data_IF_003105492778
#
_entry.id   IF_003105492778
#
_cell.length_a   1.000
_cell.length_b   1.000
_cell.length_c   1.000
_cell.angle_alpha   90.00
_cell.angle_beta   90.00
_cell.angle_gamma   90.00
#
_symmetry.space_group_name_H-M   'P 1'
#
loop_
_entity.id
_entity.type
_entity.pdbx_description
1 polymer ?
#
# COMPACT_ATOMS: atom_id res chain seq x y z
N UNK A 1 0.04 -12.54 -3.67
CA UNK A 1 0.28 -14.40 -3.79
C UNK A 1 -1.28 -14.39 -4.21
N UNK A 2 -1.60 -15.56 -4.74
CA UNK A 2 -2.98 -16.13 -5.42
C UNK A 2 -3.83 -16.26 -4.28
N UNK A 3 -5.02 -16.08 -4.30
CA UNK A 3 -6.14 -16.05 -3.38
C UNK A 3 -6.21 -17.74 -2.71
N UNK A 4 -6.01 -18.72 -3.72
CA UNK A 4 -6.18 -20.01 -3.75
C UNK A 4 -4.91 -20.72 -2.71
N UNK A 5 -4.22 -20.53 -3.28
CA UNK A 5 -2.93 -20.69 -2.11
C UNK A 5 -2.84 -20.74 -0.30
N UNK A 6 -3.53 -18.79 0.05
CA UNK A 6 -4.29 -18.85 1.47
C UNK A 6 -4.84 -19.78 1.78
N UNK A 7 -6.10 -20.24 0.96
CA UNK A 7 -7.40 -20.81 1.24
C UNK A 7 -6.64 -22.65 1.79
N UNK A 8 -5.94 -22.62 0.89
CA UNK A 8 -4.94 -24.49 0.61
C UNK A 8 -4.31 -24.11 2.36
N UNK A 9 -3.93 -23.46 2.96
CA UNK A 9 -2.53 -22.65 3.98
C UNK A 9 -3.66 -23.21 5.26
N UNK A 10 -5.09 -22.04 5.00
CA UNK A 10 -5.84 -22.68 5.58
C UNK A 10 -6.50 -23.32 6.22
N UNK A 11 -6.84 -24.29 5.17
CA UNK A 11 -7.35 -25.35 5.13
C UNK A 11 -6.53 -27.02 6.04
N UNK A 12 -5.32 -26.47 5.72
CA UNK A 12 -4.23 -27.55 6.48
C UNK A 12 -4.11 -27.16 7.58
N UNK A 13 -4.41 -25.83 8.29
CA UNK A 13 -4.80 -25.29 9.76
C UNK A 13 -5.94 -25.85 10.61
N UNK A 14 -6.96 -26.44 9.63
CA UNK A 14 -8.16 -26.41 10.39
C UNK A 14 -8.29 -27.86 10.71
N UNK A 15 -7.67 -28.93 9.89
CA UNK A 15 -7.16 -30.47 9.51
C UNK A 15 -5.84 -30.51 10.62
N UNK A 16 -4.77 -30.03 11.00
CA UNK A 16 -4.33 -30.19 12.14
C UNK A 16 -4.52 -29.62 13.24
N UNK A 17 -5.58 -28.61 13.60
CA UNK A 17 -6.16 -28.68 14.65
C UNK A 17 -7.04 -29.30 14.88
N UNK A 18 -7.65 -30.46 13.74
CA UNK A 18 -8.39 -31.44 14.46
C UNK A 18 -7.73 -32.59 15.01
N UNK A 19 -6.52 -32.88 14.26
CA UNK A 19 -5.72 -34.24 14.13
C UNK A 19 -5.44 -33.72 16.17
N UNK A 20 -4.82 -32.92 16.40
CA UNK A 20 -3.75 -32.39 17.41
C UNK A 20 -4.79 -32.27 18.39
N UNK A 21 -6.41 -32.13 18.43
CA UNK A 21 -7.63 -32.22 19.22
C UNK A 21 -7.16 -33.85 19.70
N UNK A 22 -7.57 -35.09 18.93
CA UNK A 22 -7.73 -36.29 19.06
C UNK A 22 -6.56 -36.54 19.58
N UNK A 23 -5.34 -36.23 19.21
CA UNK A 23 -4.28 -36.91 19.66
C UNK A 23 -4.11 -36.38 21.55
N UNK A 24 -4.83 -35.13 21.98
CA UNK A 24 -4.66 -34.67 23.08
C UNK A 24 -5.62 -35.41 24.04
N UNK A 25 -6.95 -35.48 23.42
CA UNK A 25 -7.71 -37.10 23.76
C UNK A 25 -7.46 -37.91 24.31
N UNK A 26 -6.53 -38.48 23.23
CA UNK A 26 -6.15 -39.86 22.85
C UNK A 26 -5.05 -40.08 24.55
N UNK A 27 -3.88 -38.83 24.25
CA UNK A 27 -3.16 -38.59 25.18
C UNK A 27 -3.57 -38.45 26.84
N UNK A 28 -4.84 -37.86 27.31
CA UNK A 28 -5.22 -37.61 28.17
C UNK A 28 -6.11 -38.82 28.44
N UNK A 29 -6.23 -40.25 27.91
CA UNK A 29 -7.13 -41.42 28.34
C UNK A 29 -8.48 -41.13 28.21
N UNK A 30 -8.63 -40.11 27.50
CA UNK A 30 -10.46 -39.69 26.82
C UNK A 30 -11.17 -40.65 25.64
N UNK A 31 -9.65 -40.96 25.15
CA UNK A 31 -9.89 -41.89 23.77
C UNK A 31 -9.28 -43.21 23.94
N UNK A 32 -9.46 -44.32 24.19
CA UNK A 32 -8.49 -45.47 24.43
C UNK A 32 -8.03 -45.96 22.76
N UNK A 33 -7.01 -46.09 22.58
CA UNK A 33 -5.59 -46.27 21.40
C UNK A 33 -4.96 -47.37 21.58
N UNK A 34 -4.83 -48.02 20.99
CA UNK A 34 -3.29 -48.83 20.73
C UNK A 34 -2.13 -48.55 20.88
N UNK A 35 -1.27 -48.99 22.30
CA UNK A 35 0.57 -48.18 21.77
C UNK A 35 1.10 -48.04 20.73
N UNK A 36 0.78 -49.00 19.91
CA UNK A 36 1.73 -48.87 18.75
C UNK A 36 1.09 -48.08 17.50
N UNK A 37 -0.25 -47.46 17.82
CA UNK A 37 -0.83 -46.50 16.72
C UNK A 37 -1.02 -45.06 17.77
N UNK A 38 -0.66 -44.78 18.99
CA UNK A 38 -0.50 -43.66 19.83
C UNK A 38 0.78 -43.32 19.55
N UNK A 39 2.12 -44.48 19.14
CA UNK A 39 3.43 -43.50 19.10
C UNK A 39 3.47 -42.65 17.31
N UNK A 40 2.77 -43.40 16.18
CA UNK A 40 2.81 -43.07 15.50
C UNK A 40 1.75 -41.33 14.87
N UNK A 41 0.96 -41.67 15.78
CA UNK A 41 -0.09 -40.62 16.11
C UNK A 41 0.73 -38.89 16.38
N UNK A 42 1.24 -39.73 17.89
CA UNK A 42 2.66 -38.36 17.92
C UNK A 42 3.68 -37.92 17.18
N UNK A 43 4.06 -38.69 16.71
CA UNK A 43 5.11 -38.66 15.43
C UNK A 43 4.24 -37.80 14.43
N UNK A 44 3.36 -38.37 13.79
CA UNK A 44 2.60 -37.47 13.02
C UNK A 44 2.19 -35.75 13.59
N UNK A 45 1.68 -35.79 14.59
CA UNK A 45 1.42 -34.50 15.60
C UNK A 45 2.60 -33.50 15.71
N UNK A 46 3.67 -33.81 15.72
CA UNK A 46 5.08 -33.47 16.10
C UNK A 46 5.10 -32.93 14.32
N UNK A 47 5.55 -33.76 13.31
CA UNK A 47 5.76 -33.32 12.19
C UNK A 47 4.71 -32.00 11.66
N UNK A 48 3.66 -32.73 11.91
CA UNK A 48 2.54 -31.43 11.52
C UNK A 48 2.47 -30.44 12.06
N UNK A 49 2.76 -29.97 13.29
CA UNK A 49 3.05 -28.62 13.75
C UNK A 49 4.38 -28.17 13.52
N UNK A 50 5.34 -28.96 13.65
CA UNK A 50 6.56 -28.15 12.58
C UNK A 50 5.92 -27.79 11.41
N UNK A 51 5.67 -28.19 10.68
CA UNK A 51 4.98 -28.01 9.48
C UNK A 51 3.92 -26.20 9.51
N UNK A 52 3.31 -26.76 10.48
CA UNK A 52 1.89 -25.36 10.50
C UNK A 52 2.93 -24.59 11.04
N UNK A 53 3.39 -24.75 11.92
CA UNK A 53 4.40 -23.64 12.54
C UNK A 53 5.78 -22.65 11.47
N UNK A 54 6.48 -23.01 10.53
CA UNK A 54 6.66 -23.11 9.43
C UNK A 54 6.25 -22.65 8.35
N UNK A 55 4.89 -22.30 8.33
CA UNK A 55 3.74 -22.46 7.36
C UNK A 55 3.52 -20.61 8.09
N UNK A 56 2.96 -20.56 9.14
CA UNK A 56 2.95 -19.71 10.15
C UNK A 56 4.06 -18.45 10.09
N UNK A 57 5.04 -18.81 10.34
CA UNK A 57 6.32 -18.13 9.97
C UNK A 57 6.59 -17.83 8.57
N UNK A 58 6.07 -18.60 7.38
CA UNK A 58 6.55 -17.97 6.45
C UNK A 58 4.98 -17.36 6.07
N UNK A 59 3.70 -17.21 6.34
CA UNK A 59 2.57 -16.57 5.89
C UNK A 59 3.08 -14.89 7.08
N UNK A 60 3.67 -15.20 7.96
CA UNK A 60 4.16 -14.01 8.73
C UNK A 60 4.84 -13.14 8.56
N UNK A 61 5.91 -14.02 7.93
CA UNK A 61 7.35 -13.09 7.22
C UNK A 61 6.87 -12.32 5.67
N UNK A 62 5.75 -12.92 5.37
CA UNK A 62 4.96 -11.96 3.78
C UNK A 62 4.38 -10.92 3.94
N UNK A 63 3.56 -11.19 5.68
CA UNK A 63 3.26 -9.57 6.16
C UNK A 63 3.87 -9.01 6.46
N UNK A 64 5.05 -7.81 5.93
CA UNK A 64 5.70 -6.97 5.93
C UNK A 64 4.49 -5.83 5.81
N UNK A 65 4.76 -5.11 7.11
CA UNK A 65 3.86 -3.56 7.28
C UNK A 65 4.23 -2.65 5.89
N UNK A 66 3.53 -1.74 5.18
CA UNK A 66 3.52 -1.03 3.97
C UNK A 66 4.51 -0.29 4.77
N UNK A 67 4.96 0.32 3.51
CA UNK A 67 6.21 1.53 3.55
C UNK A 67 5.35 2.72 3.91
N UNK A 68 5.98 3.42 5.53
CA UNK A 68 5.29 4.45 5.57
C UNK A 68 5.68 6.18 4.90
N UNK A 69 4.83 6.02 4.29
CA UNK A 69 4.71 7.00 3.11
C UNK A 69 4.07 8.67 3.50
N UNK A 70 4.12 8.51 4.88
CA UNK A 70 3.48 10.31 5.06
C UNK A 70 4.54 10.32 5.37
N UNK A 71 4.01 12.19 5.32
CA UNK A 71 4.83 13.38 5.25
C UNK A 71 4.80 14.39 4.11
N UNK A 72 5.58 15.31 3.51
CA UNK A 72 5.62 16.47 2.59
C UNK A 72 5.92 15.87 1.53
N UNK A 73 5.57 15.82 0.17
CA UNK A 73 6.04 15.86 -0.88
C UNK A 73 6.11 16.91 -2.11
N UNK A 74 7.13 17.24 -2.48
CA UNK A 74 7.09 17.94 -3.93
C UNK A 74 6.18 16.36 -5.44
N UNK A 75 5.25 16.76 -6.16
CA UNK A 75 5.42 16.03 -7.25
C UNK A 75 5.30 16.99 -8.36
N UNK A 76 5.44 16.14 -9.72
CA UNK A 76 5.42 16.39 -10.83
C UNK A 76 4.55 15.22 -11.45
N UNK A 77 3.74 15.63 -12.68
CA UNK A 77 2.91 15.04 -13.60
C UNK A 77 3.12 15.47 -14.70
N UNK A 78 3.38 14.19 -15.15
CA UNK A 78 3.98 14.83 -16.86
C UNK A 78 2.75 13.87 -17.52
N UNK A 79 2.67 14.67 -18.40
CA UNK A 79 1.49 14.16 -19.39
C UNK A 79 2.43 14.34 -21.10
N UNK A 80 1.97 14.07 -22.15
CA UNK A 80 2.42 14.37 -23.67
C UNK A 80 2.46 15.70 -23.98
N UNK A 81 1.79 16.74 -23.38
CA UNK A 81 1.82 18.07 -23.43
C UNK A 81 2.10 18.71 -22.46
N UNK A 82 1.95 18.64 -20.92
CA UNK A 82 2.37 19.72 -20.00
C UNK A 82 2.81 18.12 -18.76
N UNK A 83 3.67 19.36 -18.37
CA UNK A 83 4.05 18.65 -16.99
C UNK A 83 3.66 19.70 -15.86
N UNK A 84 2.70 18.86 -14.91
CA UNK A 84 2.40 19.74 -13.55
C UNK A 84 3.09 19.67 -12.48
N UNK A 85 3.50 20.72 -11.51
CA UNK A 85 3.92 20.99 -10.29
C UNK A 85 3.15 21.12 -9.21
N UNK A 86 3.74 20.11 -8.24
CA UNK A 86 2.94 21.17 -6.88
C UNK A 86 3.77 19.97 -5.66
N UNK A 87 2.75 20.38 -4.74
CA UNK A 87 3.48 20.09 -3.54
C UNK A 87 1.92 18.93 -2.80
N UNK A 88 2.34 18.19 -2.25
CA UNK A 88 1.06 17.78 -1.22
C UNK A 88 1.78 16.86 -0.04
N UNK A 89 0.74 16.78 0.88
CA UNK A 89 0.85 16.25 2.12
C UNK A 89 0.19 14.67 2.44
N UNK A 90 0.73 13.76 2.60
CA UNK A 90 0.35 12.62 2.71
C UNK A 90 0.24 12.11 4.31
N UNK A 91 -1.08 12.32 4.45
CA UNK A 91 -1.65 11.54 6.04
C UNK A 91 -1.74 10.12 6.55
N UNK A 92 -1.32 9.47 7.24
CA UNK A 92 -1.58 8.20 7.25
C UNK A 92 -2.68 7.73 8.73
N UNK A 93 -4.25 7.35 8.06
CA UNK A 93 -5.02 7.03 8.84
C UNK A 93 -5.40 5.64 9.09
N UNK A 94 -4.74 5.32 10.18
CA UNK A 94 -5.35 3.86 11.13
C UNK A 94 -6.12 3.61 11.85
N UNK A 95 -7.46 2.35 10.67
CA UNK A 95 -8.58 2.34 10.88
C UNK A 95 -8.97 0.79 10.95
N UNK A 96 -9.23 0.21 11.76
CA UNK A 96 -10.20 -1.18 11.43
C UNK A 96 -8.95 -2.39 11.64
N UNK A 97 -7.75 -2.00 11.46
CA UNK A 97 -6.61 -3.00 10.92
C UNK A 97 -6.21 -2.65 9.48
N UNK A 98 -7.03 -1.59 8.74
CA UNK A 98 -6.30 -1.41 7.57
C UNK A 98 -5.52 0.04 7.56
N UNK A 99 -4.53 -0.23 6.70
CA UNK A 99 -3.44 1.43 6.61
C UNK A 99 -4.51 2.13 5.67
N UNK A 100 -4.50 2.83 5.89
CA UNK A 100 -5.36 3.91 4.70
C UNK A 100 -4.14 5.48 4.75
N UNK A 101 -4.29 6.18 3.37
CA UNK A 101 -3.73 7.31 3.43
C UNK A 101 -4.64 8.69 2.77
N UNK A 102 -4.30 9.48 3.56
CA UNK A 102 -5.19 10.72 2.60
C UNK A 102 -3.65 11.65 2.42
N UNK A 103 -4.18 12.24 0.83
CA UNK A 103 -3.61 12.88 0.22
C UNK A 103 -3.93 14.13 0.03
N UNK A 104 -3.55 15.54 0.23
CA UNK A 104 -4.00 17.31 0.19
C UNK A 104 -2.55 17.74 -0.29
N UNK A 105 -2.95 18.40 -1.35
CA UNK A 105 -1.85 19.23 -1.95
C UNK A 105 -2.66 20.32 -3.04
N UNK A 106 -1.43 21.00 -3.58
CA UNK A 106 -2.04 22.25 -4.41
C UNK A 106 -0.90 21.68 -5.77
N UNK A 107 -2.10 22.72 -6.78
CA UNK A 107 -0.75 22.79 -8.01
C UNK A 107 -1.00 24.17 -7.92
N UNK A 108 0.73 24.12 -8.19
CA UNK A 108 1.12 25.56 -8.55
C UNK A 108 1.67 26.37 -9.89
N UNK A 109 2.11 25.10 -10.82
CA UNK A 109 2.47 26.04 -12.23
C UNK A 109 2.36 24.59 -13.04
N UNK A 110 2.37 24.50 -14.03
CA UNK A 110 2.68 23.78 -15.38
C UNK A 110 3.75 24.41 -16.42
N UNK A 111 4.59 23.16 -16.96
CA UNK A 111 5.38 23.40 -17.96
C UNK A 111 4.44 22.88 -19.32
N UNK A 112 4.65 24.03 -20.35
CA UNK A 112 4.16 23.08 -21.73
C UNK A 112 4.98 22.78 -22.90
N UNK A 113 4.38 22.22 -23.31
CA UNK A 113 5.42 21.60 -24.47
C UNK A 113 6.45 22.17 -25.23
N UNK A 114 6.77 23.89 -24.85
CA UNK A 114 7.84 24.36 -25.56
C UNK A 114 8.81 24.43 -24.31
N UNK A 115 8.51 23.82 -23.39
CA UNK A 115 9.10 23.84 -21.99
C UNK A 115 9.23 24.98 -21.04
N UNK A 116 8.34 26.06 -21.41
CA UNK A 116 8.24 27.37 -20.64
C UNK A 116 7.21 26.98 -19.51
N UNK A 117 7.83 27.74 -18.31
CA UNK A 117 6.83 27.39 -17.44
C UNK A 117 5.74 28.29 -16.68
N UNK A 118 4.82 28.01 -16.90
CA UNK A 118 3.38 28.99 -16.36
C UNK A 118 2.96 28.58 -15.24
N UNK A 119 2.86 29.83 -14.31
CA UNK A 119 1.72 30.07 -13.18
C UNK A 119 0.21 29.81 -13.28
N UNK A 120 -0.06 29.41 -12.39
CA UNK A 120 -1.69 29.37 -12.50
C UNK A 120 -2.02 30.81 -11.46
N UNK A 121 -2.69 31.12 -12.10
CA UNK A 121 -3.70 32.57 -11.38
C UNK A 121 -3.60 32.67 -10.00
N UNK A 122 -4.26 31.18 -9.11
CA UNK A 122 -4.32 30.49 -7.93
C UNK A 122 -4.03 29.11 -7.92
N UNK A 123 -2.68 29.08 -6.79
CA UNK A 123 -2.85 27.68 -6.34
C UNK A 123 -4.22 26.78 -6.58
N UNK A 124 -4.28 25.95 -7.28
CA UNK A 124 -5.60 24.87 -7.80
C UNK A 124 -5.04 23.40 -6.25
N UNK A 125 -5.78 23.59 -5.26
CA UNK A 125 -6.05 22.75 -3.85
C UNK A 125 -6.59 21.40 -4.69
N UNK A 126 -6.47 20.37 -4.01
CA UNK A 126 -6.69 18.83 -4.48
C UNK A 126 -6.57 18.64 -3.05
N UNK A 127 -7.73 17.40 -3.79
CA UNK A 127 -7.55 16.33 -2.31
C UNK A 127 -7.49 14.75 -2.65
N UNK A 128 -7.29 13.54 -2.32
CA UNK A 128 -7.81 12.61 -2.07
C UNK A 128 -8.31 11.91 -1.60
N UNK A 129 -9.57 11.42 -1.98
CA UNK A 129 -10.46 10.63 -1.16
C UNK A 129 -9.99 9.42 -0.52
N UNK A 130 -9.21 8.48 -1.12
CA UNK A 130 -8.35 7.09 -0.96
C UNK A 130 -7.09 7.09 -1.28
N UNK A 131 -6.17 6.92 -0.54
CA UNK A 131 -5.28 5.66 -1.54
C UNK A 131 -4.97 4.63 -0.44
N UNK A 132 -5.15 3.09 -1.55
CA UNK A 132 -5.16 1.94 -0.85
C UNK A 132 -3.35 1.55 -0.94
N UNK A 133 -3.39 1.20 -0.25
CA UNK A 133 -1.87 -0.11 -0.60
C UNK A 133 -2.63 -1.32 -1.24
N UNK A 134 -2.03 -1.63 -2.17
CA UNK A 134 -2.20 -2.94 -2.46
C UNK A 134 -1.52 -4.24 -2.38
N UNK A 135 0.07 -3.78 -2.42
CA UNK A 135 1.31 -4.62 -2.07
C UNK A 135 1.71 -3.74 -1.04
N UNK A 136 3.40 -4.38 -0.64
CA UNK A 136 3.78 -3.40 0.11
C UNK A 136 4.66 -2.29 0.15
N UNK A 137 4.92 -2.17 -1.51
CA UNK A 137 5.09 -0.79 -2.45
C UNK A 137 4.26 -0.43 -3.57
N UNK A 138 2.69 -1.03 -3.42
CA UNK A 138 2.02 -0.37 -4.26
C UNK A 138 1.13 0.29 -3.89
N UNK A 139 0.66 1.55 -4.69
CA UNK A 139 -0.24 2.25 -3.88
C UNK A 139 -1.25 2.87 -4.78
N UNK A 140 -2.33 3.00 -4.72
CA UNK A 140 -3.42 3.77 -5.91
C UNK A 140 -3.98 4.38 -5.01
N UNK A 141 -4.56 5.93 -5.88
CA UNK A 141 -4.63 6.83 -5.35
C UNK A 141 -6.02 7.82 -6.40
N UNK A 142 -6.98 8.36 -6.00
CA UNK A 142 -7.64 9.11 -6.50
C UNK A 142 -7.73 10.76 -6.60
N UNK A 143 -8.01 11.72 -7.56
CA UNK A 143 -7.92 12.84 -7.37
C UNK A 143 -9.03 13.70 -8.33
N UNK A 144 -9.25 14.70 -6.66
CA UNK A 144 -10.42 15.91 -7.56
C UNK A 144 -9.62 17.49 -7.14
N UNK A 145 -9.22 18.05 -8.40
CA UNK A 145 -9.39 19.55 -8.37
C UNK A 145 -10.39 20.58 -8.89
N UNK A 146 -10.89 21.49 -8.73
CA UNK A 146 -12.00 22.25 -9.23
C UNK A 146 -10.42 23.46 -10.16
N UNK A 147 -10.74 23.48 -11.58
CA UNK A 147 -10.04 24.65 -12.04
C UNK A 147 -11.07 25.90 -12.58
N UNK A 148 -10.71 26.79 -13.44
CA UNK A 148 -11.77 27.74 -13.74
C UNK A 148 -12.84 27.39 -14.95
N UNK A 149 -11.72 26.13 -15.39
CA UNK A 149 -12.61 25.33 -16.66
C UNK A 149 -13.58 24.20 -16.01
N UNK A 150 -13.57 23.85 -14.87
CA UNK A 150 -14.26 22.93 -14.68
C UNK A 150 -13.52 21.68 -13.39
N UNK A 151 -14.26 20.54 -13.40
CA UNK A 151 -13.39 19.62 -12.75
C UNK A 151 -12.61 18.76 -13.48
N UNK A 152 -11.72 18.56 -12.34
CA UNK A 152 -10.27 17.62 -13.51
C UNK A 152 -10.38 16.22 -11.68
N UNK A 153 -10.26 14.89 -12.66
CA UNK A 153 -10.28 13.96 -11.30
C UNK A 153 -9.47 12.56 -12.11
N UNK A 154 -8.55 12.22 -11.20
CA UNK A 154 -7.12 12.04 -11.29
C UNK A 154 -7.31 10.34 -10.84
N UNK A 155 -6.62 9.60 -11.64
CA UNK A 155 -6.22 8.25 -10.57
C UNK A 155 -4.62 7.86 -10.97
N UNK A 156 -4.29 7.89 -10.00
CA UNK A 156 -2.98 7.51 -10.07
C UNK A 156 -2.63 5.38 -9.54
N UNK A 157 -1.96 4.71 -9.94
CA UNK A 157 -1.08 3.57 -9.65
C UNK A 157 0.50 3.70 -9.82
N UNK A 158 1.10 3.87 -8.64
CA UNK A 158 2.16 4.33 -8.49
C UNK A 158 3.33 2.90 -7.21
N UNK A 159 4.20 3.18 -7.38
CA UNK A 159 5.39 2.20 -6.63
C UNK A 159 6.38 3.10 -5.31
N UNK A 160 6.48 2.44 -4.53
CA UNK A 160 7.65 3.12 -3.60
C UNK A 160 9.08 2.39 -3.90
N UNK A 161 9.74 3.59 -4.19
CA UNK A 161 10.95 3.49 -5.66
C UNK A 161 12.15 3.00 -4.62
N UNK A 162 12.73 3.73 -3.05
CA UNK A 162 13.77 4.24 -2.83
C UNK A 162 13.25 3.77 -1.47
N UNK A 163 14.54 2.76 -0.55
CA UNK A 163 14.01 2.46 0.50
C UNK A 163 15.38 2.31 1.65
N UNK A 164 15.16 3.76 1.83
CA UNK A 164 15.40 3.71 3.99
C UNK A 164 14.31 3.52 4.60
N UNK A 165 14.20 3.27 6.18
CA UNK A 165 13.30 3.09 7.27
C UNK A 165 12.32 4.20 7.05
N UNK A 166 12.28 4.96 5.43
CA UNK A 166 11.12 6.13 5.57
C UNK A 166 10.87 5.74 3.59
N UNK A 167 10.28 6.11 3.11
CA UNK A 167 10.20 6.00 1.36
C UNK A 167 10.11 7.57 0.95
N UNK A 168 11.19 7.74 0.06
CA UNK A 168 12.11 9.00 -0.40
C UNK A 168 11.49 9.06 -1.66
N UNK A 169 10.84 8.39 -2.20
CA UNK A 169 10.80 8.56 -3.97
C UNK A 169 9.13 7.61 -4.11
N UNK A 170 7.91 8.08 -4.86
CA UNK A 170 6.86 7.21 -4.98
C UNK A 170 6.48 7.82 -6.65
N UNK A 171 6.58 6.52 -7.66
CA UNK A 171 5.79 6.43 -9.06
C UNK A 171 4.89 5.66 -9.58
N UNK A 172 4.35 6.59 -10.57
CA UNK A 172 3.71 5.24 -11.37
C UNK A 172 3.11 6.29 -12.50
N UNK A 173 1.83 5.32 -13.20
CA UNK A 173 1.05 5.71 -13.97
C UNK A 173 0.03 6.59 -13.45
N UNK A 174 -0.40 7.69 -13.88
CA UNK A 174 -1.47 9.07 -13.40
C UNK A 174 -2.62 8.91 -14.40
N UNK A 175 -3.58 8.97 -14.67
CA UNK A 175 -5.00 9.25 -15.69
C UNK A 175 -5.71 10.28 -15.16
N UNK A 176 -6.11 11.27 -16.23
CA UNK A 176 -6.95 12.31 -15.78
C UNK A 176 -8.29 12.51 -16.84
N UNK A 177 -9.00 13.07 -16.15
CA UNK A 177 -10.30 13.38 -16.81
C UNK A 177 -10.12 14.46 -16.53
N UNK A 178 -9.94 15.58 -17.85
CA UNK A 178 -9.92 17.12 -17.69
C UNK A 178 -11.09 17.90 -18.48
N UNK A 179 -11.89 18.67 -18.37
CA UNK A 179 -12.66 19.24 -19.30
C UNK A 179 -11.92 19.14 -20.95
N UNK A 180 -13.05 18.30 -21.41
CA UNK A 180 -12.39 18.15 -23.20
C UNK A 180 -11.98 16.56 -23.12
N UNK A 181 -11.54 15.95 -22.29
CA UNK A 181 -11.18 15.00 -22.69
C UNK A 181 -10.40 14.08 -21.76
N UNK A 182 -9.77 12.87 -22.09
CA UNK A 182 -8.72 12.02 -20.99
C UNK A 182 -7.78 12.29 -21.40
N UNK A 183 -6.79 12.07 -20.25
CA UNK A 183 -5.17 13.13 -20.41
C UNK A 183 -4.60 11.83 -19.95
N UNK A 184 -3.75 10.66 -20.57
CA UNK A 184 -2.58 9.97 -19.44
C UNK A 184 -1.15 10.15 -19.78
N UNK A 185 -0.47 9.96 -18.35
CA UNK A 185 1.11 10.74 -18.12
C UNK A 185 1.50 9.62 -17.30
N UNK A 186 2.30 10.08 -16.46
CA UNK A 186 3.22 9.72 -15.67
C UNK A 186 2.96 10.63 -14.07
N UNK A 187 2.83 10.22 -12.99
CA UNK A 187 3.56 10.64 -12.01
C UNK A 187 4.22 10.61 -11.07
N UNK A 188 5.13 11.46 -10.23
CA UNK A 188 6.28 11.13 -9.14
C UNK A 188 6.24 11.74 -8.37
N UNK A 189 6.22 11.87 -7.04
CA UNK A 189 6.55 12.42 -5.98
C UNK A 189 7.89 12.23 -5.63
N UNK A 190 8.48 13.42 -4.61
CA UNK A 190 10.05 13.06 -4.31
C UNK A 190 9.66 14.08 -2.41
N UNK A 191 10.03 13.00 -1.29
CA UNK A 191 9.69 13.55 -0.07
C UNK A 191 10.58 14.65 -0.12
N UNK A 192 9.93 15.65 0.69
CA UNK A 192 10.51 16.90 0.82
C UNK A 192 11.37 16.07 2.56
N UNK A 193 12.65 16.51 2.59
CA UNK A 193 13.48 16.32 3.95
C UNK A 193 13.47 17.79 5.02
N UNK A 194 11.94 18.01 5.28
CA UNK A 194 11.89 19.07 6.52
C UNK A 194 12.80 18.56 7.77
N UNK A 195 13.52 19.48 8.10
CA UNK A 195 13.83 19.56 9.75
C UNK A 195 12.89 19.80 10.58
N UNK A 196 13.22 18.84 11.91
CA UNK A 196 11.73 18.33 12.78
C UNK A 196 10.94 19.62 13.39
N UNK A 197 11.72 21.15 13.20
CA UNK A 197 11.21 21.66 13.78
C UNK A 197 10.90 23.28 12.83
N UNK A 198 10.94 23.14 10.93
CA UNK A 198 10.69 24.03 10.35
C UNK A 198 9.53 23.59 9.40
N UNK A 199 8.87 24.71 9.35
CA UNK A 199 7.34 24.76 8.03
C UNK A 199 8.13 24.76 6.81
N UNK A 200 8.07 23.81 6.27
CA UNK A 200 8.54 23.71 4.74
C UNK A 200 7.42 23.86 4.20
N UNK A 201 7.62 25.27 3.61
CA UNK A 201 6.86 25.94 2.51
C UNK A 201 7.88 26.05 1.67
N UNK A 202 7.53 25.39 0.59
CA UNK A 202 7.91 25.11 -0.76
C UNK A 202 8.29 26.50 -1.45
N UNK A 203 9.29 27.01 -1.52
CA UNK A 203 10.01 27.96 -2.22
C UNK A 203 10.34 29.17 -1.32
N UNK A 204 11.16 29.11 -0.78
CA UNK A 204 11.93 30.00 0.40
C UNK A 204 13.49 29.26 0.52
#
# INVERSE_FOLDING_TARGET
MSTLFFAIGWLVVILFAATSTLAILALIGKVQMPPSFLKVLVGKVLIEGVGAALFLLHAGAHEGEPYDISGTWSYALTTQTNTIHGYCTITRDDKLGDITWTMSGVRLWHQDNQGQPEHYSQPLPWHSAWAHVIDKADFKFSTSVLSDTGYIKGLGECKVLATASKATEISGEFNQMIPGGALAGNIRFLRIKCPEDADCQPGK
#
